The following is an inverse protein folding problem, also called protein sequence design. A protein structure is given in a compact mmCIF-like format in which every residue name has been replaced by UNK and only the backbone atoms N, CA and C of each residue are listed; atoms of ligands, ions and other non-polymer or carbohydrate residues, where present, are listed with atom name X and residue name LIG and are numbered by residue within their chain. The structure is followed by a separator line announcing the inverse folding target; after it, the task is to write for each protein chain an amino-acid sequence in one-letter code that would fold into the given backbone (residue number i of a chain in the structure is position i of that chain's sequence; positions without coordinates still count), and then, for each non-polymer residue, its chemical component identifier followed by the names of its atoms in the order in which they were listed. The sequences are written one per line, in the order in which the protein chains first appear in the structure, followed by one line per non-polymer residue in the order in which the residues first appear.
data_IF_673244325990
#
_entry.id   IF_673244325990
#
_cell.length_a   1.000
_cell.length_b   1.000
_cell.length_c   1.000
_cell.angle_alpha   90.00
_cell.angle_beta   90.00
_cell.angle_gamma   90.00
#
_symmetry.space_group_name_H-M   'P 1'
#
loop_
_entity.id
_entity.type
_entity.pdbx_description
1 polymer ?
#
# COMPACT_ATOMS: atom_id res chain seq x y z
N UNK A 1 6.06 15.76 11.97
CA UNK A 1 7.15 14.71 12.59
C UNK A 1 7.51 14.68 13.94
N UNK A 2 6.76 13.75 14.88
CA UNK A 2 6.73 12.99 15.65
C UNK A 2 7.67 12.65 17.10
N UNK A 3 8.64 13.85 17.15
CA UNK A 3 10.07 13.12 17.93
C UNK A 3 9.43 12.55 19.31
N UNK A 4 10.20 10.80 19.24
CA UNK A 4 9.53 10.25 20.02
C UNK A 4 10.96 10.09 20.89
N UNK A 5 11.53 11.16 21.74
CA UNK A 5 12.52 10.67 22.70
C UNK A 5 12.55 9.53 23.25
N UNK A 6 13.62 8.80 23.01
CA UNK A 6 13.54 7.07 23.97
C UNK A 6 13.75 7.73 25.60
N UNK A 7 13.06 7.03 26.54
CA UNK A 7 13.10 7.16 27.56
C UNK A 7 14.57 6.51 28.19
N UNK A 8 15.64 7.23 28.12
CA UNK A 8 17.14 6.49 28.24
C UNK A 8 18.03 7.44 28.85
N UNK A 9 18.69 7.05 29.80
CA UNK A 9 20.10 7.58 30.65
C UNK A 9 20.80 8.50 29.68
N UNK A 10 20.83 9.52 29.90
CA UNK A 10 22.02 10.23 28.81
C UNK A 10 23.19 9.89 28.64
N UNK A 11 24.02 9.28 28.03
CA UNK A 11 25.76 8.95 27.44
C UNK A 11 26.26 10.10 28.15
N UNK A 12 26.86 9.86 29.14
CA UNK A 12 27.77 10.31 30.30
C UNK A 12 28.68 10.91 29.38
N UNK A 13 29.31 10.97 28.44
CA UNK A 13 30.30 11.57 27.54
C UNK A 13 30.04 11.83 26.30
N UNK A 14 29.09 11.75 25.78
CA UNK A 14 28.40 12.22 24.49
C UNK A 14 27.05 12.69 24.79
N UNK A 15 26.89 14.02 23.95
CA UNK A 15 25.79 14.87 23.83
C UNK A 15 25.38 15.06 22.53
N UNK A 16 24.51 14.62 21.94
CA UNK A 16 23.89 15.31 20.56
C UNK A 16 23.15 16.18 20.58
N UNK A 17 22.98 17.44 20.12
CA UNK A 17 22.35 18.94 20.65
C UNK A 17 22.04 19.57 19.30
N UNK A 18 20.88 20.17 18.93
CA UNK A 18 20.55 20.80 18.04
C UNK A 18 20.87 21.78 17.84
N UNK A 19 21.23 22.81 17.17
CA UNK A 19 22.12 24.20 17.29
C UNK A 19 21.27 25.27 18.33
N UNK A 20 19.87 24.79 18.08
CA UNK A 20 18.97 25.90 19.08
C UNK A 20 19.78 25.94 20.44
N UNK A 21 19.67 24.22 20.81
CA UNK A 21 19.89 23.56 22.08
C UNK A 21 21.29 23.78 22.59
N UNK A 22 22.39 23.65 21.71
CA UNK A 22 23.63 24.36 21.62
C UNK A 22 23.55 25.39 22.09
N UNK A 23 23.05 26.38 21.53
CA UNK A 23 23.26 27.54 21.76
C UNK A 23 22.68 27.89 23.41
N UNK A 24 21.44 27.30 23.74
CA UNK A 24 20.84 27.53 24.96
C UNK A 24 21.74 27.10 25.85
N UNK A 25 22.73 25.93 25.74
CA UNK A 25 23.80 25.39 26.57
C UNK A 25 24.98 25.62 26.40
N UNK A 26 25.43 26.68 26.02
CA UNK A 26 26.93 27.06 25.95
C UNK A 26 27.74 25.90 26.52
N UNK A 27 27.97 26.43 27.84
CA UNK A 27 28.86 25.26 28.29
C UNK A 27 29.14 24.02 28.53
N UNK A 28 27.93 23.01 27.45
CA UNK A 28 28.04 21.55 27.20
C UNK A 28 28.66 21.78 26.06
N UNK A 29 28.83 23.04 24.85
CA UNK A 29 29.23 22.98 23.78
C UNK A 29 30.95 23.59 23.38
N UNK A 30 30.68 24.59 24.64
CA UNK A 30 32.40 24.99 24.91
C UNK A 30 33.28 24.25 25.68
N UNK A 31 32.61 23.85 26.55
CA UNK A 31 33.15 22.96 27.64
C UNK A 31 33.71 21.56 27.04
N UNK A 32 33.22 20.90 25.91
CA UNK A 32 33.27 19.85 25.11
C UNK A 32 34.61 19.63 25.30
N UNK A 33 35.55 18.66 25.10
CA UNK A 33 36.56 18.38 24.60
C UNK A 33 36.91 18.15 23.12
N UNK A 34 35.84 17.94 22.68
CA UNK A 34 35.35 18.19 21.24
C UNK A 34 34.32 18.06 20.36
N UNK A 35 34.16 19.13 19.91
CA UNK A 35 33.15 19.51 19.03
C UNK A 35 32.83 18.72 17.70
N UNK A 36 31.72 18.11 17.24
CA UNK A 36 31.53 17.22 16.12
C UNK A 36 30.11 18.45 15.42
N UNK A 37 30.50 19.02 13.98
CA UNK A 37 29.76 19.80 13.53
C UNK A 37 29.48 18.81 12.44
N UNK A 38 28.33 18.30 12.24
CA UNK A 38 27.81 17.15 11.27
C UNK A 38 26.92 17.95 10.54
N UNK A 39 27.04 17.12 9.39
CA UNK A 39 26.15 17.55 7.87
C UNK A 39 26.20 19.35 7.06
N UNK A 40 27.64 19.45 7.21
CA UNK A 40 27.71 20.58 6.77
C UNK A 40 27.68 21.16 5.28
N UNK A 41 26.71 20.89 4.60
CA UNK A 41 25.88 21.06 3.56
C UNK A 41 24.87 22.32 3.49
N UNK A 42 25.18 22.76 2.34
CA UNK A 42 24.39 23.93 1.49
C UNK A 42 22.78 23.34 2.22
N UNK A 43 22.26 24.11 2.57
CA UNK A 43 20.65 23.84 3.01
C UNK A 43 20.57 23.48 4.05
N UNK A 44 21.36 22.56 5.12
CA UNK A 44 21.68 22.11 6.65
C UNK A 44 22.17 23.71 7.24
N UNK A 45 23.28 23.89 6.63
CA UNK A 45 24.12 25.11 7.17
C UNK A 45 24.14 26.01 6.22
N UNK A 46 23.69 27.57 6.15
CA UNK A 46 22.28 27.44 7.16
C UNK A 46 21.00 26.48 6.70
N UNK A 47 20.07 26.47 7.35
CA UNK A 47 19.18 25.63 6.83
C UNK A 47 18.02 26.26 5.86
N UNK A 48 17.39 26.09 4.77
CA UNK A 48 16.87 27.04 3.71
C UNK A 48 15.47 27.33 4.23
N UNK A 49 15.52 29.10 3.86
CA UNK A 49 14.93 29.69 4.54
C UNK A 49 13.27 29.41 3.89
N UNK A 50 12.47 29.07 4.87
CA UNK A 50 10.49 28.27 4.87
C UNK A 50 10.42 29.20 3.95
N UNK A 51 9.59 29.08 2.96
CA UNK A 51 8.65 29.50 2.20
C UNK A 51 7.91 30.12 2.65
N UNK A 52 7.51 31.46 2.87
CA UNK A 52 6.07 31.84 3.27
C UNK A 52 5.12 32.27 2.08
N UNK A 53 3.92 31.73 1.72
CA UNK A 53 2.93 31.90 0.84
C UNK A 53 2.60 32.67 1.02
N UNK A 54 2.14 33.50 1.98
CA UNK A 54 1.39 34.59 2.33
C UNK A 54 1.79 36.29 2.02
N UNK A 55 3.28 36.37 3.16
CA UNK A 55 3.98 37.42 2.80
C UNK A 55 5.19 37.11 2.33
N UNK A 56 5.70 38.70 1.99
CA UNK A 56 6.71 39.00 1.37
C UNK A 56 7.28 39.66 1.91
N UNK A 57 8.76 39.91 1.63
CA UNK A 57 10.00 40.69 2.69
C UNK A 57 9.24 41.92 3.24
N UNK A 58 8.77 42.74 2.06
CA UNK A 58 8.26 44.32 2.80
C UNK A 58 6.63 43.99 3.39
N UNK A 59 6.05 43.37 2.94
CA UNK A 59 4.44 42.99 3.92
C UNK A 59 5.29 42.60 5.42
N UNK A 60 5.98 41.65 5.48
CA UNK A 60 6.43 41.31 7.13
C UNK A 60 7.16 42.14 7.85
N UNK A 61 7.69 42.96 6.68
CA UNK A 61 8.86 44.26 7.59
C UNK A 61 7.53 45.06 7.96
N UNK A 62 6.62 45.43 7.05
CA UNK A 62 5.17 46.49 7.56
C UNK A 62 4.49 46.12 8.69
N UNK A 63 4.54 44.74 9.33
CA UNK A 63 3.80 43.83 10.71
C UNK A 63 4.67 44.25 11.72
N UNK A 64 5.95 44.49 11.10
CA UNK A 64 6.76 44.48 12.35
C UNK A 64 7.65 42.63 12.39
N UNK A 65 7.24 41.86 11.73
CA UNK A 65 7.87 40.34 11.64
C UNK A 65 9.55 40.45 11.00
N UNK A 66 10.04 39.48 11.83
CA UNK A 66 11.30 39.44 11.27
C UNK A 66 11.87 39.40 9.69
N UNK A 67 12.67 39.55 9.56
CA UNK A 67 13.25 39.06 8.08
C UNK A 67 13.32 37.72 7.64
N UNK A 68 13.18 37.31 6.56
CA UNK A 68 13.34 35.68 6.45
C UNK A 68 14.42 35.32 6.42
N UNK A 69 15.20 36.15 6.08
CA UNK A 69 16.70 35.49 6.10
C UNK A 69 17.99 35.43 7.65
N UNK A 70 16.50 35.80 8.92
CA UNK A 70 17.04 36.29 10.12
C UNK A 70 17.81 35.07 11.04
N UNK A 71 17.39 33.72 10.08
CA UNK A 71 17.61 32.46 10.70
C UNK A 71 19.22 31.96 10.12
N UNK A 72 19.23 32.70 8.83
CA UNK A 72 20.63 32.35 8.23
C UNK A 72 21.76 33.01 9.11
N UNK A 73 21.11 34.32 9.74
CA UNK A 73 22.30 34.94 11.23
C UNK A 73 22.59 34.52 12.44
N UNK A 74 21.79 33.88 12.36
CA UNK A 74 21.48 32.84 13.72
C UNK A 74 22.06 31.72 13.51
N UNK A 75 22.21 31.04 12.31
CA UNK A 75 23.04 30.43 12.17
C UNK A 75 24.69 30.47 11.67
N UNK A 76 24.38 31.27 11.40
CA UNK A 76 26.00 31.94 11.01
C UNK A 76 27.03 32.72 12.38
N UNK A 77 26.26 32.61 13.60
CA UNK A 77 26.54 33.20 15.07
C UNK A 77 26.81 31.62 15.50
N UNK A 78 25.70 30.96 15.68
CA UNK A 78 26.34 29.61 16.11
C UNK A 78 27.13 28.59 15.10
N UNK A 79 27.85 28.61 14.08
CA UNK A 79 28.73 28.38 13.61
C UNK A 79 29.88 29.27 14.32
N UNK A 80 29.95 30.69 14.05
CA UNK A 80 31.03 31.25 14.76
C UNK A 80 31.09 30.59 16.07
N UNK A 81 30.28 30.44 16.97
CA UNK A 81 30.30 30.09 18.40
C UNK A 81 31.34 28.71 18.49
N UNK A 82 30.66 27.85 17.37
CA UNK A 82 31.13 26.34 17.45
C UNK A 82 32.88 26.09 17.13
N UNK A 83 33.10 27.24 16.23
CA UNK A 83 34.30 27.07 15.28
C UNK A 83 35.82 27.91 16.34
N UNK A 84 35.10 28.70 17.50
CA UNK A 84 35.54 29.30 18.49
C UNK A 84 36.35 27.75 19.75
N UNK A 85 35.40 26.81 19.64
CA UNK A 85 35.78 25.76 20.51
C UNK A 85 37.18 25.35 19.96
N UNK A 86 38.21 24.25 21.06
CA UNK A 86 39.08 23.93 21.43
C UNK A 86 39.49 22.95 20.46
N UNK A 87 38.56 21.94 20.09
CA UNK A 87 38.88 20.73 19.09
C UNK A 87 37.63 21.35 18.47
N UNK A 88 37.42 21.03 17.08
CA UNK A 88 36.61 20.91 16.33
C UNK A 88 36.61 19.73 14.64
N UNK A 89 36.06 18.80 14.67
CA UNK A 89 35.41 18.20 13.54
C UNK A 89 34.21 19.08 12.72
N UNK A 90 34.48 18.57 11.47
CA UNK A 90 33.69 18.98 10.82
C UNK A 90 33.25 18.27 9.71
N UNK A 91 31.89 17.59 9.46
CA UNK A 91 32.14 16.67 8.74
C UNK A 91 30.64 17.58 7.81
N UNK A 92 30.78 16.73 6.35
CA UNK A 92 29.77 16.42 5.44
C UNK A 92 29.54 15.40 4.35
N UNK A 93 28.84 15.27 4.07
CA UNK A 93 27.83 14.36 2.90
C UNK A 93 28.47 14.73 1.55
N UNK A 94 29.37 14.25 0.70
CA UNK A 94 29.70 14.33 -0.34
C UNK A 94 28.12 14.11 -1.38
N UNK A 95 27.33 13.20 -1.09
CA UNK A 95 26.82 12.58 -1.83
C UNK A 95 25.12 12.71 -1.01
N UNK A 96 24.30 12.90 -1.26
CA UNK A 96 22.44 12.43 -0.98
C UNK A 96 22.02 12.00 -1.52
N UNK A 97 21.32 10.78 -0.96
CA UNK A 97 20.78 9.95 -2.27
C UNK A 97 21.10 9.28 -3.65
N UNK A 98 22.46 9.15 -3.60
CA UNK A 98 23.28 9.61 -5.04
C UNK A 98 23.37 11.06 -5.72
N UNK A 99 22.96 12.01 -5.22
CA UNK A 99 23.18 13.12 -5.72
C UNK A 99 24.28 13.99 -4.97
N UNK A 100 24.90 14.14 -5.65
CA UNK A 100 25.98 15.36 -5.40
C UNK A 100 25.89 16.40 -4.23
N UNK A 101 26.02 16.88 -3.08
CA UNK A 101 25.63 17.86 -2.46
C UNK A 101 26.93 19.08 -2.59
N UNK A 102 26.31 20.36 -2.17
CA UNK A 102 26.94 21.54 -2.10
C UNK A 102 27.51 21.80 -0.79
N UNK A 103 28.72 21.78 -0.97
CA UNK A 103 29.45 22.91 0.69
C UNK A 103 28.63 23.34 1.52
N UNK A 104 27.96 23.82 2.72
CA UNK A 104 27.98 24.80 3.49
C UNK A 104 28.49 26.12 2.69
N UNK A 105 27.73 27.46 2.68
CA UNK A 105 28.64 28.93 2.54
C UNK A 105 29.62 29.27 3.52
N UNK A 106 28.89 28.60 5.01
CA UNK A 106 30.02 29.51 5.61
C UNK A 106 31.65 28.16 6.11
N UNK A 107 31.39 26.62 5.32
CA UNK A 107 32.56 25.96 5.39
C UNK A 107 33.18 26.82 3.64
N UNK A 108 33.06 26.96 2.84
CA UNK A 108 33.59 27.57 1.95
C UNK A 108 34.18 29.23 2.28
N UNK A 109 33.55 30.01 3.37
CA UNK A 109 34.20 31.07 3.97
C UNK A 109 35.12 30.97 4.48
N UNK A 110 35.39 29.37 5.73
CA UNK A 110 36.44 29.34 6.36
C UNK A 110 37.53 29.08 5.57
N UNK A 111 37.26 28.16 4.17
CA UNK A 111 38.38 27.12 3.35
C UNK A 111 39.31 29.25 2.75
N UNK A 112 38.66 29.59 2.70
CA UNK A 112 38.85 31.02 2.32
C UNK A 112 40.07 32.06 2.78
N UNK A 113 39.44 31.82 4.16
CA UNK A 113 39.85 32.54 5.10
C UNK A 113 41.00 32.26 5.65
N UNK A 114 40.76 30.69 6.11
CA UNK A 114 42.52 29.75 6.20
C UNK A 114 43.80 29.88 5.16
N UNK A 115 42.90 29.75 3.78
CA UNK A 115 43.95 29.85 2.48
C UNK A 115 44.48 31.39 2.22
N UNK A 116 43.64 32.42 2.72
CA UNK A 116 44.27 33.59 3.13
C UNK A 116 45.52 33.58 3.74
N UNK A 117 45.47 33.24 4.92
CA UNK A 117 46.19 32.87 5.89
C UNK A 117 47.61 32.39 6.22
N UNK A 118 47.66 31.23 5.24
CA UNK A 118 48.47 30.38 4.77
C UNK A 118 48.41 29.26 5.45
N UNK A 119 47.44 28.96 6.05
CA UNK A 119 47.38 27.85 7.28
C UNK A 119 46.44 26.66 6.93
N UNK A 120 46.50 26.34 5.03
CA UNK A 120 45.75 25.18 5.08
C UNK A 120 46.17 23.90 5.14
N UNK A 121 47.37 23.57 5.40
CA UNK A 121 48.42 23.11 5.73
C UNK A 121 48.16 22.20 7.24
N UNK A 122 47.47 23.09 8.23
CA UNK A 122 47.15 22.63 10.05
C UNK A 122 45.87 22.47 9.91
N UNK A 123 45.50 21.80 8.65
CA UNK A 123 43.68 21.61 8.94
C UNK A 123 44.19 19.87 8.43
N UNK A 124 43.86 18.93 9.21
CA UNK A 124 43.50 17.82 9.39
C UNK A 124 42.53 17.48 8.08
N UNK A 125 42.72 16.57 7.27
CA UNK A 125 41.72 16.33 5.85
C UNK A 125 40.54 14.84 6.85
N UNK A 126 40.70 14.35 8.12
CA UNK A 126 40.47 13.20 8.61
C UNK A 126 40.39 11.80 8.28
N UNK A 127 41.78 12.14 7.50
CA UNK A 127 42.37 10.24 6.91
C UNK A 127 41.91 9.40 8.43
N UNK A 128 42.37 10.23 9.02
CA UNK A 128 41.79 8.95 10.88
C UNK A 128 40.53 8.53 11.03
N UNK A 129 40.08 9.23 10.76
CA UNK A 129 38.34 9.27 10.82
C UNK A 129 37.94 8.65 9.97
N UNK A 130 38.23 8.68 8.57
CA UNK A 130 37.66 8.03 7.12
C UNK A 130 38.38 6.41 7.54
N UNK A 131 39.22 6.24 7.63
CA UNK A 131 40.27 4.54 8.07
C UNK A 131 39.26 4.09 9.24
N UNK A 132 38.84 4.93 9.67
CA UNK A 132 37.98 4.16 11.18
C UNK A 132 36.37 3.19 10.24
N UNK A 133 35.71 4.88 10.07
CA UNK A 133 34.71 4.50 9.34
C UNK A 133 34.78 3.17 8.27
N UNK A 134 35.78 2.96 7.96
CA UNK A 134 36.21 1.83 6.35
C UNK A 134 36.35 0.58 6.93
N UNK A 135 36.90 0.77 8.07
CA UNK A 135 36.93 -0.35 9.75
C UNK A 135 35.75 -0.91 9.87
N UNK A 136 34.62 -0.01 10.20
CA UNK A 136 33.42 0.11 10.26
C UNK A 136 32.28 -1.24 9.45
N UNK A 137 32.84 -0.12 8.49
CA UNK A 137 31.73 -0.67 7.29
C UNK A 137 32.96 -1.53 6.17
N UNK A 138 33.26 -2.38 6.76
CA UNK A 138 33.68 -3.31 5.74
C UNK A 138 33.63 -3.78 4.39
N UNK A 139 33.64 -3.06 3.33
CA UNK A 139 33.30 -3.84 1.81
C UNK A 139 33.09 -4.85 1.58
N UNK A 140 32.18 -5.78 2.40
CA UNK A 140 31.99 -6.73 1.75
C UNK A 140 31.34 -7.22 0.57
N UNK A 141 32.14 -8.30 -0.28
CA UNK A 141 30.95 -8.45 -1.68
C UNK A 141 29.84 -8.11 -0.80
N UNK A 142 29.14 -7.80 -1.79
CA UNK A 142 27.10 -7.02 -2.19
C UNK A 142 26.84 -9.01 -2.22
N UNK A 143 26.36 -9.40 -1.16
CA UNK A 143 25.77 -11.18 -1.50
C UNK A 143 24.37 -10.54 -2.36
N UNK A 144 24.26 -10.89 -3.16
CA UNK A 144 22.90 -10.75 -3.65
C UNK A 144 21.43 -11.25 -3.25
N UNK A 145 20.40 -11.08 -2.66
CA UNK A 145 19.60 -11.46 -2.10
C UNK A 145 18.95 -12.96 -2.74
N UNK A 146 18.56 -13.73 -2.27
CA UNK A 146 17.74 -15.01 -3.20
C UNK A 146 15.95 -14.19 -2.94
N UNK A 147 15.54 -14.91 -3.87
CA UNK A 147 14.01 -14.80 -3.66
C UNK A 147 13.91 -16.26 -2.40
N UNK A 148 12.96 -15.61 -1.81
CA UNK A 148 12.74 -16.31 -0.63
C UNK A 148 11.13 -17.91 -1.23
N UNK A 149 12.23 -19.19 -0.73
CA UNK A 149 11.04 -20.10 -1.68
C UNK A 149 10.77 -21.19 -0.32
N UNK A 150 10.66 -20.85 0.69
CA UNK A 150 10.58 -21.57 1.60
C UNK A 150 9.65 -22.96 1.73
N UNK A 151 10.04 -24.64 1.64
CA UNK A 151 8.98 -25.51 1.51
C UNK A 151 8.85 -25.97 2.95
N UNK A 152 7.67 -25.68 3.61
CA UNK A 152 7.40 -26.10 4.76
C UNK A 152 6.35 -27.26 4.72
N UNK A 153 6.27 -27.99 6.09
CA UNK A 153 6.10 -29.67 6.11
C UNK A 153 4.55 -29.71 5.97
N UNK A 154 4.38 -30.99 5.46
CA UNK A 154 2.74 -31.07 4.33
C UNK A 154 1.78 -31.21 5.36
N UNK A 155 1.84 -31.49 6.62
CA UNK A 155 1.09 -31.05 8.16
C UNK A 155 0.88 -29.70 8.31
N UNK A 156 1.71 -28.44 8.00
CA UNK A 156 1.43 -27.39 7.89
C UNK A 156 0.89 -26.58 7.22
N UNK A 157 0.88 -27.25 5.95
CA UNK A 157 0.20 -26.40 4.90
C UNK A 157 -1.45 -26.41 4.78
N UNK A 158 -1.66 -24.81 4.40
CA UNK A 158 -3.18 -24.70 4.53
C UNK A 158 -4.36 -25.52 4.10
N UNK A 159 -5.47 -25.96 4.09
CA UNK A 159 -6.50 -26.84 4.07
C UNK A 159 -7.51 -25.92 3.66
N UNK A 160 -7.15 -24.46 3.45
CA UNK A 160 -8.87 -23.84 3.06
C UNK A 160 -8.05 -22.35 2.80
N UNK A 161 -9.05 -21.79 1.75
CA UNK A 161 -8.83 -20.92 0.74
C UNK A 161 -9.78 -20.40 0.97
N UNK A 162 -9.85 -19.02 0.59
CA UNK A 162 -11.16 -17.78 -0.34
C UNK A 162 -10.75 -17.50 -1.22
N UNK A 163 -11.79 -17.66 -2.87
CA UNK A 163 -11.75 -17.42 -4.05
C UNK A 163 -10.91 -16.07 -4.26
N UNK A 164 -10.65 -15.32 -3.42
CA UNK A 164 -9.49 -14.36 -3.56
C UNK A 164 -8.13 -14.68 -3.22
N UNK A 165 -7.69 -15.49 -2.35
CA UNK A 165 -6.54 -16.20 -2.18
C UNK A 165 -6.37 -17.46 -2.96
N UNK A 166 -7.06 -17.78 -3.83
CA UNK A 166 -6.47 -18.50 -5.02
C UNK A 166 -5.76 -17.47 -5.92
N UNK A 167 -6.29 -16.16 -6.40
CA UNK A 167 -4.89 -15.87 -7.00
C UNK A 167 -3.90 -15.53 -6.67
N UNK A 168 -3.37 -15.13 -5.46
CA UNK A 168 -2.56 -14.71 -4.26
C UNK A 168 -1.84 -16.28 -4.54
N UNK A 169 -2.43 -17.56 -4.32
CA UNK A 169 -1.34 -18.83 -4.18
C UNK A 169 -0.86 -18.77 -5.73
N UNK A 170 -1.25 -18.73 -6.86
CA UNK A 170 -0.79 -18.89 -8.12
C UNK A 170 0.16 -17.33 -8.37
N UNK A 171 0.06 -16.59 -7.99
CA UNK A 171 0.78 -15.46 -8.26
C UNK A 171 1.90 -15.27 -7.09
N UNK A 172 1.97 -15.37 -5.94
CA UNK A 172 2.47 -15.13 -4.68
C UNK A 172 2.30 -16.49 -3.29
N UNK A 173 2.63 -17.29 -4.39
CA UNK A 173 2.64 -18.79 -2.52
C UNK A 173 3.42 -18.04 -1.55
N UNK A 174 4.40 -17.11 -1.31
CA UNK A 174 5.06 -16.65 -0.35
C UNK A 174 4.07 -15.61 0.55
N UNK A 175 3.20 -15.59 -0.25
CA UNK A 175 2.09 -14.24 0.57
C UNK A 175 1.39 -15.55 1.50
N UNK A 176 1.16 -16.37 0.63
CA UNK A 176 0.09 -17.39 1.70
C UNK A 176 1.11 -18.41 2.54
N UNK A 177 1.64 -18.46 2.96
CA UNK A 177 3.16 -18.90 3.46
C UNK A 177 2.80 -17.97 4.86
N UNK A 178 3.40 -16.54 4.65
CA UNK A 178 3.14 -15.67 5.23
C UNK A 178 2.19 -15.90 6.03
N UNK A 179 1.02 -15.43 5.31
CA UNK A 179 -0.76 -15.33 5.59
C UNK A 179 -1.24 -16.66 6.71
N UNK A 180 -0.60 -17.61 6.18
CA UNK A 180 -1.47 -18.63 6.39
C UNK A 180 -0.52 -19.98 7.90
N UNK A 181 0.50 -19.84 7.57
CA UNK A 181 1.41 -20.63 8.17
C UNK A 181 2.53 -20.03 9.02
N UNK A 182 3.02 -19.18 8.74
CA UNK A 182 3.05 -17.90 9.53
C UNK A 182 2.39 -17.46 10.46
N UNK A 183 0.90 -17.31 10.44
CA UNK A 183 0.29 -16.47 10.46
C UNK A 183 0.36 -14.95 10.75
N UNK A 184 1.16 -14.22 10.05
CA UNK A 184 1.47 -13.15 9.80
C UNK A 184 0.31 -12.12 9.68
N UNK A 185 -0.14 -10.85 10.17
CA UNK A 185 -0.75 -9.98 9.97
C UNK A 185 -0.34 -9.02 9.39
N UNK A 186 -0.78 -7.82 8.71
CA UNK A 186 -0.03 -6.62 8.17
C UNK A 186 -0.79 -5.70 9.55
N UNK A 187 0.37 -4.54 9.67
CA UNK A 187 -0.34 -4.03 10.47
C UNK A 187 -0.93 -2.82 9.95
N UNK A 188 -2.01 -2.39 10.77
CA UNK A 188 -2.98 -1.21 9.74
C UNK A 188 -1.88 0.16 10.02
N UNK A 189 -2.26 1.01 9.27
CA UNK A 189 -1.77 2.43 9.25
C UNK A 189 -2.48 3.22 10.24
N UNK A 190 -1.51 3.60 11.09
CA UNK A 190 -1.98 4.55 12.42
C UNK A 190 -2.82 5.65 12.10
N UNK A 191 -2.60 6.23 10.96
CA UNK A 191 -3.66 7.15 10.17
C UNK A 191 -4.20 6.77 8.90
N UNK A 192 -5.50 6.03 9.05
CA UNK A 192 -5.55 5.21 8.13
C UNK A 192 -6.47 6.26 7.20
N UNK A 193 -6.10 6.99 6.09
CA UNK A 193 -7.08 8.09 5.03
C UNK A 193 -8.07 7.44 4.62
N UNK A 194 -8.65 8.02 3.83
CA UNK A 194 -10.27 7.76 3.16
C UNK A 194 -9.20 7.03 1.65
N UNK A 195 -9.15 5.83 1.20
CA UNK A 195 -8.53 5.63 0.15
C UNK A 195 -9.56 4.57 -0.59
N UNK A 196 -9.37 4.49 -1.78
CA UNK A 196 -10.12 3.40 -2.75
C UNK A 196 -10.93 2.39 -2.21
N UNK A 197 -10.25 1.76 -0.87
CA UNK A 197 -10.72 0.69 -0.73
C UNK A 197 -11.75 0.74 0.19
N UNK A 198 -11.84 1.99 1.06
CA UNK A 198 -12.94 2.57 1.99
C UNK A 198 -13.94 3.03 1.13
N UNK A 199 -14.14 3.31 -0.18
CA UNK A 199 -14.93 3.41 -0.89
C UNK A 199 -15.52 2.50 -1.80
N UNK A 200 -15.12 1.86 -2.15
CA UNK A 200 -15.36 0.09 -2.34
C UNK A 200 -16.33 -0.48 -1.69
N UNK A 201 -15.93 -0.45 -0.17
CA UNK A 201 -16.76 -1.35 1.16
C UNK A 201 -17.99 -0.12 0.83
N UNK A 202 -18.11 0.60 1.34
CA UNK A 202 -19.57 1.96 1.20
C UNK A 202 -20.57 1.29 0.65
N UNK A 203 -19.89 1.47 -0.88
CA UNK A 203 -20.88 1.53 -2.08
C UNK A 203 -21.18 -0.28 -2.47
N UNK A 204 -20.24 -1.19 -1.87
CA UNK A 204 -20.83 -2.97 -1.56
C UNK A 204 -21.56 -2.42 -0.62
N UNK A 205 -22.04 -1.92 0.50
CA UNK A 205 -22.45 -2.65 1.98
C UNK A 205 -24.32 -1.78 1.42
N UNK A 206 -24.18 -0.60 0.56
CA UNK A 206 -25.36 0.23 0.23
C UNK A 206 -26.14 -0.86 -0.57
N UNK A 207 -25.32 -1.10 -1.83
CA UNK A 207 -26.02 -2.19 -3.26
C UNK A 207 -26.74 -3.20 -2.27
N UNK A 208 -25.91 -4.33 -1.50
CA UNK A 208 -26.17 -5.20 -0.62
C UNK A 208 -27.47 -4.77 -0.06
N UNK A 209 -27.50 -3.81 1.05
CA UNK A 209 -28.36 -3.39 1.81
C UNK A 209 -30.04 -3.32 0.63
N UNK A 210 -29.59 -2.71 -0.41
CA UNK A 210 -30.68 -2.83 -1.07
C UNK A 210 -31.34 -3.61 -2.15
N UNK A 211 -30.31 -4.60 -2.37
CA UNK A 211 -30.33 -5.93 -3.08
C UNK A 211 -31.26 -6.83 -1.94
N UNK A 212 -31.18 -7.07 -0.68
CA UNK A 212 -31.68 -7.53 0.08
C UNK A 212 -33.31 -6.88 0.32
N UNK A 213 -33.54 -5.89 0.36
CA UNK A 213 -34.52 -5.19 0.47
C UNK A 213 -35.45 -5.56 -0.33
N UNK A 214 -35.09 -5.62 -1.49
CA UNK A 214 -35.76 -5.70 -3.07
C UNK A 214 -35.30 -7.04 -3.45
N UNK A 215 -35.34 -8.30 -2.66
CA UNK A 215 -34.69 -9.56 -3.53
C UNK A 215 -35.48 -9.96 -4.26
N UNK A 216 -37.27 -10.26 -4.42
CA UNK A 216 -37.65 -10.40 -5.59
C UNK A 216 -38.71 -9.28 -6.15
N UNK A 217 -39.37 -9.53 -7.45
CA UNK A 217 -40.08 -8.89 -8.00
C UNK A 217 -39.65 -7.52 -8.70
N UNK A 218 -40.52 -6.30 -8.84
CA UNK A 218 -39.98 -5.27 -9.48
C UNK A 218 -40.01 -4.23 -8.52
N UNK A 219 -38.82 -2.93 -9.16
CA UNK A 219 -38.47 -2.12 -8.38
C UNK A 219 -39.82 -1.14 -8.60
N UNK A 220 -39.89 -0.64 -7.65
CA UNK A 220 -40.96 0.55 -6.98
C UNK A 220 -40.10 1.90 -7.73
N UNK A 221 -41.34 2.92 -8.19
CA UNK A 221 -40.92 4.30 -8.69
C UNK A 221 -39.94 5.21 -7.60
N UNK A 222 -39.46 4.74 -6.21
CA UNK A 222 -38.64 5.42 -5.10
C UNK A 222 -37.43 4.77 -5.13
N UNK A 223 -37.10 3.51 -5.98
CA UNK A 223 -36.07 2.68 -5.97
C UNK A 223 -34.67 3.49 -5.83
N UNK A 224 -34.86 4.30 -6.61
CA UNK A 224 -33.84 5.22 -6.78
C UNK A 224 -33.01 6.38 -5.10
N UNK A 225 -34.21 6.74 -4.37
CA UNK A 225 -34.63 7.40 -3.20
C UNK A 225 -34.16 6.29 -2.36
N UNK A 226 -34.87 5.27 -2.13
CA UNK A 226 -34.25 3.68 -1.74
C UNK A 226 -33.01 3.95 -1.45
N UNK A 227 -31.91 3.62 -2.30
CA UNK A 227 -30.92 2.85 -2.42
C UNK A 227 -29.96 4.71 -2.41
N UNK A 228 -30.12 5.19 -2.13
CA UNK A 228 -29.16 7.03 -1.95
C UNK A 228 -29.63 6.92 -0.41
N UNK A 229 -30.76 6.08 0.49
CA UNK A 229 -30.50 6.42 1.77
C UNK A 229 -29.72 5.65 2.62
N UNK A 230 -29.82 4.05 1.45
CA UNK A 230 -28.65 3.03 2.04
C UNK A 230 -27.10 4.15 1.97
N UNK A 231 -27.04 4.51 0.89
CA UNK A 231 -25.68 5.07 0.66
C UNK A 231 -25.95 6.22 1.49
N UNK A 232 -26.58 7.67 2.12
CA UNK A 232 -26.59 7.83 3.46
C UNK A 232 -26.22 7.43 4.70
N UNK A 233 -26.86 6.03 4.86
CA UNK A 233 -26.63 5.78 6.30
C UNK A 233 -25.21 4.90 6.12
N UNK A 234 -24.41 4.35 5.14
CA UNK A 234 -23.34 3.68 5.07
C UNK A 234 -21.97 5.07 5.34
N UNK A 235 -22.19 5.91 4.40
CA UNK A 235 -21.57 7.39 4.50
C UNK A 235 -21.77 7.86 5.49
N UNK A 236 -22.44 7.90 6.41
CA UNK A 236 -22.80 8.38 7.74
C UNK A 236 -21.59 8.91 8.65
N UNK A 237 -21.03 8.21 8.62
CA UNK A 237 -19.54 7.80 9.81
C UNK A 237 -18.61 8.66 8.98
N UNK A 238 -18.61 9.20 7.74
CA UNK A 238 -17.27 9.34 6.73
C UNK A 238 -17.88 10.68 6.09
N UNK A 239 -18.90 11.49 6.39
CA UNK A 239 -19.70 12.29 5.21
C UNK A 239 -19.03 13.69 5.76
N UNK A 240 -18.46 13.45 7.33
CA UNK A 240 -17.47 14.96 8.06
C UNK A 240 -16.47 15.06 7.30
N UNK A 241 -15.81 14.32 6.29
CA UNK A 241 -14.57 14.54 5.71
C UNK A 241 -14.93 15.02 4.10
N UNK A 242 -14.51 16.61 3.88
CA UNK A 242 -15.02 17.51 2.49
C UNK A 242 -14.45 16.68 1.25
N UNK A 243 -13.62 15.53 1.14
CA UNK A 243 -13.23 14.87 -0.02
C UNK A 243 -14.68 14.04 -0.40
N UNK A 244 -14.96 12.97 0.87
CA UNK A 244 -15.70 12.35 0.96
C UNK A 244 -17.31 12.47 0.46
N UNK A 245 -17.63 13.79 1.28
CA UNK A 245 -18.66 14.75 0.65
C UNK A 245 -18.99 14.93 -0.22
N UNK A 246 -17.61 15.33 -1.26
CA UNK A 246 -17.39 16.32 -2.40
C UNK A 246 -17.38 15.20 -3.87
N UNK A 247 -16.56 14.21 -3.51
CA UNK A 247 -16.10 13.37 -4.63
C UNK A 247 -17.17 12.13 -4.47
N UNK A 248 -16.84 11.57 -3.40
CA UNK A 248 -17.42 10.14 -3.04
C UNK A 248 -18.80 10.26 -3.11
N UNK A 249 -19.71 11.01 -2.57
CA UNK A 249 -20.78 10.97 -2.95
C UNK A 249 -21.38 11.04 -4.60
N UNK A 250 -21.10 12.12 -4.75
CA UNK A 250 -21.54 12.63 -6.03
C UNK A 250 -20.87 11.43 -7.22
N UNK A 251 -20.14 10.50 -6.86
CA UNK A 251 -19.95 9.54 -7.91
C UNK A 251 -21.07 8.03 -6.99
N UNK A 252 -21.48 7.97 -5.92
CA UNK A 252 -22.25 7.33 -5.36
C UNK A 252 -23.74 7.63 -6.21
N UNK A 253 -24.23 8.90 -6.27
CA UNK A 253 -25.36 9.19 -7.27
C UNK A 253 -25.10 8.92 -8.45
N UNK A 254 -24.42 9.28 -8.77
CA UNK A 254 -24.40 8.91 -10.57
C UNK A 254 -24.22 7.13 -10.94
N UNK A 255 -23.69 6.18 -9.99
CA UNK A 255 -23.70 5.29 -9.89
C UNK A 255 -25.15 4.79 -9.86
N UNK A 256 -25.56 4.69 -8.28
CA UNK A 256 -26.75 4.93 -8.06
C UNK A 256 -28.12 4.89 -9.54
N UNK A 257 -27.88 5.49 -9.77
CA UNK A 257 -28.60 5.83 -11.23
C UNK A 257 -28.71 5.06 -12.31
N UNK A 258 -27.39 4.94 -12.45
CA UNK A 258 -27.00 3.78 -13.62
C UNK A 258 -27.32 2.44 -12.95
N UNK A 259 -26.96 2.04 -11.67
CA UNK A 259 -27.46 0.91 -11.13
C UNK A 259 -28.99 0.31 -11.10
N UNK A 260 -29.99 1.52 -10.85
CA UNK A 260 -31.48 1.56 -10.99
C UNK A 260 -31.96 1.16 -11.93
N UNK A 261 -31.30 2.27 -13.12
CA UNK A 261 -31.56 2.20 -14.76
C UNK A 261 -31.57 0.25 -15.21
N UNK A 262 -30.22 0.18 -14.84
CA UNK A 262 -29.99 -1.91 -15.80
C UNK A 262 -30.88 -2.56 -14.46
N UNK A 263 -31.38 -2.44 -13.21
CA UNK A 263 -32.21 -3.57 -12.58
C UNK A 263 -33.11 -3.39 -13.15
N UNK A 264 -34.14 -2.55 -13.79
CA UNK A 264 -35.42 -2.27 -13.88
C UNK A 264 -35.16 -3.21 -15.22
N UNK A 265 -34.53 -2.83 -16.15
CA UNK A 265 -34.11 -3.91 -17.33
C UNK A 265 -34.57 -5.31 -17.34
N UNK A 266 -33.00 -5.75 -15.99
CA UNK A 266 -33.03 -6.92 -15.61
C UNK A 266 -33.94 -7.94 -14.94
N UNK A 267 -34.48 -6.77 -14.51
CA UNK A 267 -35.61 -8.06 -13.12
C UNK A 267 -37.01 -8.57 -13.84
N UNK A 268 -36.81 -8.64 -14.93
CA UNK A 268 -38.30 -8.59 -16.02
C UNK A 268 -38.10 -10.52 -15.81
N UNK A 269 -37.09 -10.89 -16.23
CA UNK A 269 -36.45 -12.11 -16.29
C UNK A 269 -35.81 -13.17 -14.83
N UNK A 270 -35.61 -12.27 -13.55
CA UNK A 270 -35.38 -12.73 -12.36
C UNK A 270 -36.39 -12.99 -11.73
N UNK A 271 -36.35 -13.97 -10.79
CA UNK A 271 -36.99 -14.85 -9.34
C UNK A 271 -36.43 -14.37 -8.83
N UNK A 272 -35.38 -14.44 -8.01
CA UNK A 272 -34.73 -13.62 -6.73
C UNK A 272 -33.26 -13.49 -6.90
N UNK A 273 -32.79 -12.19 -5.87
CA UNK A 273 -31.63 -11.70 -5.78
C UNK A 273 -31.17 -12.31 -4.85
N UNK A 274 -29.70 -12.30 -4.49
CA UNK A 274 -29.30 -13.00 -3.15
C UNK A 274 -27.91 -12.08 -3.04
N UNK A 275 -28.09 -11.34 -2.25
CA UNK A 275 -26.54 -10.44 -1.81
C UNK A 275 -25.60 -10.98 -0.73
N UNK A 276 -24.14 -11.07 -0.33
CA UNK A 276 -23.41 -11.26 0.05
C UNK A 276 -24.06 -12.34 0.89
N UNK A 277 -24.03 -13.41 0.45
CA UNK A 277 -23.98 -14.71 0.46
C UNK A 277 -22.85 -15.38 1.17
N UNK A 278 -22.57 -16.04 1.96
CA UNK A 278 -21.46 -16.75 1.93
C UNK A 278 -21.63 -18.40 1.22
N UNK A 279 -20.88 -19.10 0.48
CA UNK A 279 -20.58 -20.03 0.27
C UNK A 279 -19.32 -21.04 0.30
N UNK A 280 -18.95 -22.33 -0.36
CA UNK A 280 -17.75 -23.31 0.20
C UNK A 280 -17.89 -24.59 -0.37
N UNK A 281 -17.03 -25.03 -1.24
CA UNK A 281 -17.11 -26.61 -1.79
C UNK A 281 -15.67 -27.05 -1.16
N UNK A 282 -15.34 -28.38 -1.90
CA UNK A 282 -13.97 -28.74 -1.40
C UNK A 282 -13.56 -29.90 -2.60
N UNK A 283 -12.76 -29.44 -3.33
CA UNK A 283 -11.51 -30.02 -3.80
C UNK A 283 -11.38 -31.69 -3.44
N UNK A 284 -10.99 -32.11 -4.52
CA UNK A 284 -9.99 -33.37 -4.29
C UNK A 284 -9.07 -33.41 -4.61
N UNK A 285 -7.72 -33.66 -3.11
CA UNK A 285 -6.50 -33.33 -3.75
C UNK A 285 -5.64 -34.96 -2.72
N UNK A 286 -4.82 -34.71 -3.09
CA UNK A 286 -3.79 -36.20 -2.55
C UNK A 286 -3.55 -36.01 -1.30
N UNK A 287 -3.81 -35.20 -0.56
CA UNK A 287 -3.61 -35.03 1.23
C UNK A 287 -4.72 -34.88 2.08
N UNK A 288 -5.77 -35.24 1.22
CA UNK A 288 -7.09 -34.72 1.85
C UNK A 288 -7.73 -33.50 0.50
N UNK A 289 -9.36 -33.50 1.61
CA UNK A 289 -10.22 -32.51 0.82
C UNK A 289 -9.37 -30.68 1.23
N UNK A 290 -9.70 -30.23 -0.04
CA UNK A 290 -9.35 -28.82 0.34
C UNK A 290 -10.78 -27.45 0.06
N UNK A 291 -10.93 -27.23 1.34
CA UNK A 291 -12.11 -25.88 1.22
C UNK A 291 -11.83 -24.95 0.67
N UNK A 292 -12.67 -24.49 -0.38
CA UNK A 292 -12.54 -23.45 -1.00
C UNK A 292 -14.15 -22.65 0.09
N UNK A 293 -14.20 -21.52 -0.25
CA UNK A 293 -14.95 -20.48 0.59
C UNK A 293 -15.09 -18.95 0.02
N UNK A 294 -16.12 -18.67 -0.92
CA UNK A 294 -16.33 -17.16 -0.82
C UNK A 294 -17.24 -16.84 -0.45
N UNK A 295 -17.81 -15.48 -0.86
CA UNK A 295 -18.79 -14.45 -0.18
C UNK A 295 -18.82 -13.58 -1.46
N UNK A 296 -20.31 -14.40 -2.05
CA UNK A 296 -20.82 -13.62 -3.38
C UNK A 296 -21.32 -12.06 -3.04
N UNK A 297 -21.09 -11.12 -3.52
CA UNK A 297 -21.50 -9.64 -4.00
C UNK A 297 -22.93 -9.55 -4.03
N UNK A 298 -23.12 -10.62 -5.25
CA UNK A 298 -24.71 -10.90 -6.16
C UNK A 298 -25.08 -12.14 -6.59
N UNK A 299 -25.86 -13.17 -6.06
CA UNK A 299 -26.44 -14.10 -6.69
C UNK A 299 -27.67 -13.93 -7.48
N UNK A 300 -27.92 -14.38 -8.69
CA UNK A 300 -29.43 -13.79 -9.58
C UNK A 300 -29.70 -15.05 -9.95
N UNK A 301 -30.57 -15.41 -9.34
CA UNK A 301 -31.50 -16.40 -9.96
C UNK A 301 -32.59 -16.38 -10.86
N UNK A 302 -32.73 -16.68 -12.23
CA UNK A 302 -33.79 -16.53 -12.70
C UNK A 302 -34.79 -17.38 -13.05
N UNK A 303 -35.69 -17.28 -14.12
CA UNK A 303 -36.72 -18.08 -14.20
C UNK A 303 -36.56 -19.11 -14.53
N UNK A 304 -35.47 -19.39 -15.39
CA UNK A 304 -35.16 -20.56 -16.07
C UNK A 304 -34.48 -21.43 -15.38
N UNK A 305 -34.09 -21.06 -13.81
CA UNK A 305 -33.11 -22.10 -12.92
C UNK A 305 -31.87 -21.96 -13.19
N UNK A 306 -31.50 -20.93 -13.35
CA UNK A 306 -29.85 -20.55 -14.15
C UNK A 306 -29.33 -19.75 -13.33
N UNK A 307 -28.10 -19.76 -12.44
CA UNK A 307 -27.89 -18.64 -12.23
C UNK A 307 -26.60 -17.68 -12.93
N UNK A 308 -26.61 -16.46 -12.43
CA UNK A 308 -25.65 -15.51 -12.84
C UNK A 308 -25.12 -14.75 -11.55
N UNK A 309 -23.69 -14.95 -11.26
CA UNK A 309 -22.95 -14.61 -10.78
C UNK A 309 -22.28 -13.33 -10.53
N UNK A 310 -22.39 -12.11 -9.64
CA UNK A 310 -21.79 -10.66 -10.12
C UNK A 310 -21.44 -9.96 -9.18
N UNK A 311 -20.12 -9.83 -9.63
CA UNK A 311 -19.02 -9.37 -8.41
C UNK A 311 -18.70 -7.89 -9.15
N UNK A 312 -18.83 -7.02 -8.08
CA UNK A 312 -18.77 -5.31 -8.00
C UNK A 312 -17.35 -5.05 -7.94
N UNK A 313 -17.10 -3.99 -8.63
CA UNK A 313 -15.66 -3.39 -8.87
C UNK A 313 -15.95 -2.29 -8.84
N UNK A 314 -15.47 -1.43 -8.02
CA UNK A 314 -15.18 0.26 -7.83
C UNK A 314 -14.02 0.55 -8.45
N UNK A 315 -12.93 -0.49 -8.85
CA UNK A 315 -11.83 0.08 -9.58
C UNK A 315 -11.60 -0.50 -11.03
N UNK A 316 -10.29 -1.10 -11.38
CA UNK A 316 -10.17 -2.00 -12.74
C UNK A 316 -10.53 -3.19 -12.40
N UNK A 317 -11.36 -3.77 -13.67
CA UNK A 317 -11.88 -5.44 -13.74
C UNK A 317 -10.78 -5.98 -14.42
N UNK A 318 -10.18 -7.19 -13.81
CA UNK A 318 -9.55 -8.56 -14.35
C UNK A 318 -9.74 -7.94 -15.79
N UNK A 319 -8.79 -8.41 -16.69
CA UNK A 319 -8.92 -8.55 -18.21
C UNK A 319 -9.24 -9.91 -18.76
N UNK A 320 -9.71 -10.36 -19.69
CA UNK A 320 -9.91 -11.14 -20.07
C UNK A 320 -8.88 -12.23 -20.21
N UNK A 321 -7.84 -11.65 -20.63
CA UNK A 321 -6.42 -12.79 -20.87
C UNK A 321 -5.72 -13.25 -19.39
N UNK A 322 -6.28 -12.19 -18.28
CA UNK A 322 -5.68 -13.03 -16.97
C UNK A 322 -6.69 -13.74 -16.83
N UNK A 323 -7.79 -13.84 -16.73
CA UNK A 323 -8.84 -14.74 -16.88
C UNK A 323 -8.87 -15.87 -17.48
N UNK A 324 -8.07 -15.80 -18.87
CA UNK A 324 -8.06 -16.86 -20.02
C UNK A 324 -6.72 -17.51 -18.82
N UNK A 325 -6.02 -16.99 -18.61
CA UNK A 325 -4.14 -17.55 -18.12
C UNK A 325 -4.89 -17.99 -16.96
N UNK A 326 -6.02 -18.36 -16.15
CA UNK A 326 -6.33 -18.58 -14.54
C UNK A 326 -5.86 -17.93 -13.80
N UNK A 327 -5.01 -16.42 -14.12
CA UNK A 327 -4.38 -16.21 -12.87
C UNK A 327 -5.71 -14.98 -12.03
N UNK A 328 -6.82 -14.71 -12.40
CA UNK A 328 -8.28 -14.28 -11.75
C UNK A 328 -9.12 -15.05 -11.68
N UNK A 329 -9.52 -15.66 -10.68
CA UNK A 329 -10.47 -17.18 -10.57
C UNK A 329 -11.54 -16.44 -9.59
N UNK A 330 -11.09 -15.75 -8.99
CA UNK A 330 -12.66 -14.86 -7.99
C UNK A 330 -14.04 -15.23 -8.41
N UNK A 331 -14.41 -15.09 -9.62
CA UNK A 331 -15.56 -15.39 -10.51
C UNK A 331 -15.91 -16.87 -10.56
N UNK A 332 -14.65 -17.75 -10.84
CA UNK A 332 -14.62 -18.63 -11.39
C UNK A 332 -14.92 -19.88 -10.26
N UNK A 333 -14.46 -19.44 -8.82
CA UNK A 333 -14.62 -19.96 -7.74
C UNK A 333 -16.00 -20.16 -7.67
N UNK A 334 -16.57 -18.76 -7.17
CA UNK A 334 -17.99 -18.43 -6.72
C UNK A 334 -19.17 -19.25 -8.14
N UNK A 335 -18.92 -19.15 -9.37
CA UNK A 335 -19.64 -20.10 -10.02
C UNK A 335 -19.63 -21.40 -10.06
N UNK A 336 -18.01 -22.01 -9.51
CA UNK A 336 -18.18 -23.55 -9.22
C UNK A 336 -18.95 -23.63 -7.79
N UNK A 337 -19.05 -23.03 -6.82
CA UNK A 337 -20.14 -23.12 -5.89
C UNK A 337 -21.34 -23.26 -5.90
N UNK A 338 -21.49 -22.24 -6.94
CA UNK A 338 -23.33 -22.14 -6.99
C UNK A 338 -23.74 -23.36 -8.14
N UNK A 339 -22.27 -23.65 -9.09
CA UNK A 339 -23.27 -24.77 -9.68
C UNK A 339 -22.79 -26.06 -8.66
N UNK A 340 -22.14 -26.01 -7.55
CA UNK A 340 -22.32 -27.40 -7.05
C UNK A 340 -23.19 -27.14 -5.55
N UNK A 341 -23.87 -26.02 -5.79
CA UNK A 341 -25.34 -25.99 -4.40
C UNK A 341 -24.43 -25.37 -3.18
N UNK A 342 -23.07 -25.22 -3.32
CA UNK A 342 -22.38 -24.66 -2.38
C UNK A 342 -22.44 -23.48 -1.53
N UNK A 343 -23.86 -22.28 -1.94
CA UNK A 343 -23.84 -21.17 -1.42
C UNK A 343 -25.04 -21.85 -0.28
N UNK A 344 -25.43 -21.34 0.87
CA UNK A 344 -26.00 -21.15 2.22
C UNK A 344 -27.82 -21.41 1.74
N UNK A 345 -28.42 -22.41 1.69
CA UNK A 345 -29.94 -22.41 1.71
C UNK A 345 -29.68 -22.32 -0.06
N UNK A 346 -29.12 -22.12 -0.64
CA UNK A 346 -29.47 -22.34 -2.53
C UNK A 346 -28.92 -23.39 -2.54
N UNK A 347 -30.32 -24.13 -4.41
CA UNK A 347 -29.71 -24.78 -5.07
C UNK A 347 -28.73 -24.94 -5.64
N UNK A 348 -28.17 -25.88 -6.04
CA UNK A 348 -27.32 -25.93 -7.10
C UNK A 348 -28.09 -26.30 -8.60
N UNK A 349 -27.54 -25.40 -9.52
CA UNK A 349 -27.98 -25.16 -10.82
C UNK A 349 -26.96 -24.82 -12.03
N UNK A 350 -27.57 -24.74 -13.20
CA UNK A 350 -26.60 -23.86 -14.58
C UNK A 350 -25.79 -22.87 -14.38
N UNK A 351 -25.06 -22.06 -14.69
CA UNK A 351 -24.22 -20.45 -14.67
C UNK A 351 -24.92 -20.64 -15.75
N UNK A 352 -25.62 -19.39 -16.08
CA UNK A 352 -26.04 -18.90 -16.74
C UNK A 352 -24.99 -17.24 -17.28
N UNK A 353 -24.44 -17.21 -16.51
CA UNK A 353 -23.15 -15.65 -16.50
C UNK A 353 -22.56 -15.59 -15.56
N UNK A 354 -21.18 -15.51 -15.51
CA UNK A 354 -20.24 -14.24 -14.81
C UNK A 354 -19.83 -13.30 -15.16
N UNK A 355 -20.17 -11.74 -13.83
CA UNK A 355 -19.91 -10.73 -14.78
C UNK A 355 -19.49 -10.21 -13.31
N UNK A 356 -18.68 -9.06 -14.15
CA UNK A 356 -17.89 -8.17 -13.31
C UNK A 356 -18.47 -6.44 -13.63
N UNK A 357 -19.39 -5.94 -12.40
CA UNK A 357 -19.88 -4.66 -12.55
C UNK A 357 -18.63 -3.56 -12.16
N UNK A 358 -18.65 -3.15 -13.24
CA UNK A 358 -17.49 -1.72 -12.86
C UNK A 358 -18.28 -0.79 -12.39
N UNK A 359 -18.23 -0.51 -11.35
CA UNK A 359 -19.07 0.60 -10.70
C UNK A 359 -18.09 2.17 -10.43
N UNK A 360 -17.46 2.58 -11.44
CA UNK A 360 -16.78 3.86 -11.38
C UNK A 360 -17.60 5.39 -10.41
N UNK A 361 -18.63 5.55 -10.99
CA UNK A 361 -18.92 6.73 -10.35
C UNK A 361 -18.68 7.76 -11.31
N UNK A 362 -17.80 7.66 -12.41
CA UNK A 362 -17.80 8.87 -13.01
C UNK A 362 -19.18 9.16 -13.98
N UNK A 363 -19.35 10.78 -14.03
CA UNK A 363 -20.39 11.04 -14.91
C UNK A 363 -20.82 10.83 -16.33
N UNK A 364 -19.76 10.04 -16.85
CA UNK A 364 -19.44 9.92 -18.49
C UNK A 364 -19.54 8.53 -18.60
N UNK A 365 -19.46 7.86 -17.40
CA UNK A 365 -19.18 6.08 -17.54
C UNK A 365 -19.42 6.14 -16.33
N UNK A 366 -20.52 5.86 -15.45
CA UNK A 366 -20.90 5.88 -14.35
C UNK A 366 -20.97 4.37 -13.85
N UNK A 367 -21.52 3.41 -14.50
CA UNK A 367 -21.47 2.40 -14.77
C UNK A 367 -21.02 0.96 -16.01
N UNK A 368 -20.37 -0.04 -15.59
CA UNK A 368 -20.26 -1.03 -17.39
C UNK A 368 -20.34 -2.20 -17.15
N UNK A 369 -21.27 -3.59 -17.68
CA UNK A 369 -21.03 -4.57 -17.03
C UNK A 369 -20.45 -5.41 -17.90
N UNK A 370 -19.40 -6.45 -17.41
CA UNK A 370 -18.57 -7.05 -18.36
C UNK A 370 -18.75 -8.92 -18.28
N UNK A 371 -18.45 -9.15 -18.99
CA UNK A 371 -19.10 -10.62 -19.34
C UNK A 371 -17.53 -11.57 -19.80
N UNK A 372 -16.73 -11.52 -19.22
CA UNK A 372 -15.39 -11.84 -19.64
C UNK A 372 -14.77 -13.09 -19.93
N UNK A 373 -16.37 -14.01 -18.70
CA UNK A 373 -16.42 -15.55 -19.21
C UNK A 373 -16.95 -15.99 -20.26
N UNK A 374 -17.55 -15.54 -21.27
CA UNK A 374 -18.62 -15.35 -22.01
C UNK A 374 -18.25 -17.41 -22.78
N UNK A 375 -17.27 -16.95 -23.22
CA UNK A 375 -16.27 -18.27 -24.08
C UNK A 375 -15.95 -18.76 -23.37
N UNK A 376 -15.10 -19.11 -22.34
CA UNK A 376 -14.47 -18.98 -20.95
C UNK A 376 -14.63 -20.25 -19.90
N UNK A 377 -15.90 -19.80 -19.84
CA UNK A 377 -16.70 -20.66 -18.61
C UNK A 377 -16.43 -22.07 -18.97
N UNK A 378 -15.58 -23.25 -18.59
CA UNK A 378 -15.93 -24.23 -18.76
C UNK A 378 -15.88 -24.83 -17.09
N UNK A 379 -16.95 -25.41 -16.22
CA UNK A 379 -16.84 -26.20 -14.78
C UNK A 379 -16.21 -27.39 -14.73
N UNK A 380 -15.47 -28.05 -15.45
CA UNK A 380 -14.95 -29.05 -15.55
C UNK A 380 -13.38 -28.68 -15.65
N UNK A 381 -12.60 -27.76 -16.89
CA UNK A 381 -11.61 -27.49 -16.27
C UNK A 381 -11.20 -26.74 -15.36
N UNK A 382 -12.16 -25.94 -14.86
CA UNK A 382 -11.79 -25.04 -13.37
C UNK A 382 -11.43 -25.72 -12.60
N UNK A 383 -12.13 -26.85 -12.30
CA UNK A 383 -11.98 -27.67 -11.21
C UNK A 383 -11.09 -28.43 -11.31
N UNK A 384 -11.09 -28.70 -12.20
CA UNK A 384 -9.68 -29.82 -12.48
C UNK A 384 -8.19 -28.78 -12.34
N UNK A 385 -8.19 -27.65 -12.66
CA UNK A 385 -7.41 -26.59 -12.85
C UNK A 385 -7.28 -26.25 -11.38
N UNK A 386 -7.88 -26.15 -10.37
CA UNK A 386 -7.98 -26.03 -9.17
C UNK A 386 -7.43 -27.23 -8.25
N UNK A 387 -8.22 -28.77 -8.29
CA UNK A 387 -7.51 -29.90 -7.72
C UNK A 387 -5.75 -30.23 -8.54
N UNK A 388 -5.56 -29.47 -9.23
CA UNK A 388 -3.95 -30.03 -10.07
C UNK A 388 -3.26 -28.68 -8.97
N UNK A 389 -3.72 -27.66 -8.93
CA UNK A 389 -2.79 -26.48 -8.25
C UNK A 389 -2.99 -27.37 -6.51
N UNK A 390 -4.07 -27.18 -6.10
CA UNK A 390 -4.11 -28.37 -4.71
C UNK A 390 -3.02 -29.81 -4.60
N UNK A 391 -3.24 -30.17 -5.64
CA UNK A 391 -1.82 -31.24 -5.77
C UNK A 391 -0.88 -31.46 -5.51
N UNK A 392 -0.39 -30.01 -6.58
CA UNK A 392 0.99 -29.34 -7.32
C UNK A 392 1.71 -29.08 -5.54
N UNK A 393 0.62 -28.24 -4.67
CA UNK A 393 1.22 -28.13 -3.09
C UNK A 393 0.89 -29.24 -2.38
N UNK A 394 0.32 -30.52 -2.47
CA UNK A 394 0.84 -31.38 -1.80
C UNK A 394 1.28 -32.13 -1.80
N UNK A 395 2.43 -31.94 -2.95
CA UNK A 395 3.77 -32.51 -2.98
C UNK A 395 4.77 -31.88 -1.94
N UNK A 396 6.10 -32.73 -1.17
CA UNK A 396 6.88 -32.05 -0.09
C UNK A 396 7.65 -31.90 -0.46
N UNK A 397 8.09 -32.05 -1.73
CA UNK A 397 8.98 -30.91 -2.28
C UNK A 397 8.70 -29.51 -2.71
N UNK A 398 7.22 -29.15 -3.20
CA UNK A 398 7.07 -27.76 -3.52
C UNK A 398 6.88 -27.07 -2.64
N UNK A 399 7.63 -25.96 -2.94
CA UNK A 399 7.77 -24.56 -2.14
C UNK A 399 7.11 -23.86 -2.86
N UNK A 400 7.11 -22.03 -2.04
CA UNK A 400 6.07 -21.11 -1.79
C UNK A 400 7.24 -20.04 -1.68
N UNK A 401 7.27 -20.00 -3.30
CA UNK A 401 8.15 -19.15 -3.58
C UNK A 401 7.48 -17.81 -3.39
N UNK A 402 7.98 -17.03 -3.30
CA UNK A 402 7.89 -15.15 -3.44
C UNK A 402 7.95 -14.93 -5.07
N UNK A 403 6.47 -13.77 -5.21
CA UNK A 403 6.37 -13.51 -6.70
C UNK A 403 6.43 -14.16 -7.71
N UNK A 404 5.59 -15.44 -8.16
CA UNK A 404 6.18 -16.28 -9.11
C UNK A 404 5.87 -15.67 -10.37
N UNK A 405 5.07 -14.92 -10.95
CA UNK A 405 4.66 -14.08 -11.63
C UNK A 405 4.85 -12.60 -11.27
N UNK A 406 5.80 -11.62 -11.25
CA UNK A 406 5.79 -10.20 -10.82
C UNK A 406 4.90 -9.04 -11.76
N UNK A 407 4.79 -9.71 -13.06
CA UNK A 407 3.53 -8.69 -13.81
C UNK A 407 2.37 -9.00 -13.14
N UNK A 408 1.99 -10.19 -12.61
CA UNK A 408 0.53 -10.25 -12.42
C UNK A 408 0.42 -10.24 -10.65
N UNK A 409 0.96 -10.29 -9.73
CA UNK A 409 0.85 -10.08 -8.67
C UNK A 409 -0.08 -9.41 -8.27
N UNK A 410 -1.00 -8.74 -7.31
CA UNK A 410 -1.85 -7.96 -6.91
C UNK A 410 -1.39 -7.13 -6.32
N UNK A 411 -1.59 -5.81 -6.78
CA UNK A 411 -1.01 -4.26 -6.14
C UNK A 411 -0.88 -4.34 -4.88
N UNK A 412 -1.64 -4.93 -4.12
CA UNK A 412 -1.56 -4.94 -2.51
C UNK A 412 -0.41 -6.42 -2.16
N UNK A 413 0.55 -5.66 -1.70
CA UNK A 413 1.66 -6.74 -1.35
C UNK A 413 1.88 -6.49 0.18
N UNK A 414 1.03 -6.59 1.04
CA UNK A 414 1.96 -6.67 2.53
C UNK A 414 2.95 -7.50 2.82
N UNK A 415 3.20 -8.30 2.24
CA UNK A 415 4.79 -9.47 2.68
C UNK A 415 5.58 -8.97 1.83
N UNK A 416 5.85 -7.80 1.07
CA UNK A 416 6.97 -7.54 0.45
C UNK A 416 8.33 -7.14 0.75
N UNK A 417 8.58 -6.44 2.04
CA UNK A 417 9.39 -6.38 2.87
C UNK A 417 9.98 -7.54 3.88
N UNK A 418 8.87 -8.54 3.89
CA UNK A 418 9.04 -9.74 4.34
C UNK A 418 10.30 -11.03 3.56
N UNK A 419 9.63 -10.54 1.86
CA UNK A 419 10.34 -11.33 0.80
C UNK A 419 11.67 -10.68 0.42
N UNK A 420 11.77 -9.43 0.94
CA UNK A 420 13.04 -8.48 0.46
C UNK A 420 12.97 -8.30 -1.29
N UNK A 421 11.20 -8.45 -1.95
CA UNK A 421 11.42 -8.48 -3.54
C UNK A 421 12.06 -7.28 -3.85
N UNK A 422 12.63 -6.32 -3.64
CA UNK A 422 13.07 -4.92 -3.98
C UNK A 422 14.60 -5.14 -4.33
N UNK A 423 15.27 -6.30 -3.55
CA UNK A 423 16.39 -6.51 -3.26
C UNK A 423 16.79 -7.80 -4.84
N UNK A 424 16.25 -8.53 -4.69
CA UNK A 424 16.32 -9.48 -5.62
C UNK A 424 15.83 -9.54 -6.91
N UNK A 425 14.85 -8.82 -7.32
CA UNK A 425 13.68 -8.53 -8.35
C UNK A 425 15.09 -7.32 -9.15
N UNK A 426 15.90 -6.60 -8.54
CA UNK A 426 16.28 -5.11 -8.82
C UNK A 426 18.17 -4.89 -9.18
N UNK A 427 18.58 -6.15 -8.08
CA UNK A 427 19.40 -6.62 -8.12
C UNK A 427 20.03 -6.71 -9.88
N UNK A 428 20.05 -6.85 -10.63
CA UNK A 428 20.47 -7.18 -11.78
C UNK A 428 20.86 -5.89 -12.96
N UNK A 429 20.07 -4.70 -12.30
CA UNK A 429 19.75 -4.30 -12.83
C UNK A 429 20.72 -2.42 -11.91
N UNK A 430 21.10 -2.71 -10.90
CA UNK A 430 22.32 -1.70 -10.45
C UNK A 430 23.47 -1.07 -11.35
N UNK A 431 23.26 -1.78 -12.72
CA UNK A 431 24.91 -1.55 -13.51
C UNK A 431 24.29 -0.61 -14.75
N UNK A 432 23.40 -0.19 -14.89
CA UNK A 432 23.40 0.55 -16.48
C UNK A 432 23.02 2.54 -15.78
#
# INVERSE_FOLDING_TARGET
DINVHPFGTPHPRLAILGAVEARMHPARAVDAHRLILAGFNEGNWPPRPDVDPWMNSAMRAAVGLPPKNWRSGLSAHDVYMAICSKDIIVTRADKEAGTPTTKSRWLQRMEVVVNALGLSGNIDDGATEKAWLAKFEPKTTPQLAFRPSPCPPLASRPRQFSATEIDIWITDPYAIYAKKILRLKPLDDIDRSADAALRGILFHDALADFSKANATGQLGPDALEQLLDFGKTHFASQIGQPSIRYFWWTRFEAMAAWFIENEHRRRDDLQSIYAEINGMIFLQADQGPVKLTARADRLEYDKEGEWTIVDYKTGTVPSGSLIKKGVRNQLAVEGLIAFDGGFESLPAGEIRSLEYWQLSGKKSAPGEIKTPFADLFDIDEIRDRLERLANYFDRADTPYPSELDPSNVPPFKPYQHLSRSREWLYGDNADE
#
